data_IF_046373941306
#
_entry.id   IF_046373941306
#
_cell.length_a   1.000
_cell.length_b   1.000
_cell.length_c   1.000
_cell.angle_alpha   90.00
_cell.angle_beta   90.00
_cell.angle_gamma   90.00
#
_symmetry.space_group_name_H-M   'P 1'
#
loop_
_entity.id
_entity.type
_entity.pdbx_description
1 polymer ?
#
# COMPACT_ATOMS: atom_id res chain seq x y z
N UNK A 1 -7.39 -21.37 -2.02
CA UNK A 1 -7.06 -22.70 -2.89
C UNK A 1 -7.79 -23.83 -2.69
N UNK A 2 -8.54 -24.19 -3.35
CA UNK A 2 -8.86 -25.84 -3.16
C UNK A 2 -8.49 -26.96 -2.06
N UNK A 3 -8.70 -27.60 -0.98
CA UNK A 3 -7.93 -28.08 -0.21
C UNK A 3 -7.60 -29.80 -1.30
N UNK A 4 -8.95 -29.96 -2.18
CA UNK A 4 -8.11 -31.20 -3.16
C UNK A 4 -6.87 -30.65 -4.03
N UNK A 5 -6.64 -29.67 -4.93
CA UNK A 5 -5.38 -28.94 -6.01
C UNK A 5 -4.33 -29.31 -4.53
N UNK A 6 -4.38 -28.94 -3.23
CA UNK A 6 -3.31 -29.32 -2.76
C UNK A 6 -3.02 -30.75 -2.46
N UNK A 7 -3.96 -31.74 -2.08
CA UNK A 7 -3.94 -33.04 -1.77
C UNK A 7 -3.46 -33.56 -3.23
N UNK A 8 -3.73 -32.96 -3.98
CA UNK A 8 -2.92 -33.24 -5.81
C UNK A 8 -1.75 -33.10 -5.87
N UNK A 9 -1.34 -32.14 -5.33
CA UNK A 9 0.13 -31.75 -5.78
C UNK A 9 0.88 -32.66 -4.80
N UNK A 10 0.47 -33.16 -3.45
CA UNK A 10 1.18 -33.98 -2.94
C UNK A 10 1.24 -35.05 -3.88
N UNK A 11 0.36 -35.61 -3.78
CA UNK A 11 0.33 -36.89 -4.62
C UNK A 11 1.70 -37.41 -5.69
N UNK A 12 1.35 -36.21 -6.51
CA UNK A 12 2.48 -35.85 -7.51
C UNK A 12 3.71 -35.72 -7.22
N UNK A 13 4.20 -35.02 -6.10
CA UNK A 13 5.27 -35.57 -5.65
C UNK A 13 6.26 -36.16 -5.15
N UNK A 14 5.12 -37.16 -4.07
CA UNK A 14 5.30 -38.65 -4.19
C UNK A 14 5.22 -39.62 -5.09
N UNK A 15 4.89 -39.06 -5.98
CA UNK A 15 5.32 -40.17 -7.25
C UNK A 15 6.50 -39.79 -8.10
N UNK A 16 6.41 -38.40 -8.16
CA UNK A 16 7.98 -37.95 -8.52
C UNK A 16 9.59 -38.38 -7.88
N UNK A 17 8.75 -38.42 -6.69
CA UNK A 17 10.14 -39.72 -5.79
C UNK A 17 10.41 -40.28 -6.08
N UNK A 18 9.24 -41.76 -5.98
CA UNK A 18 9.41 -42.74 -6.87
C UNK A 18 10.25 -43.01 -8.06
N UNK A 19 9.64 -42.35 -8.43
CA UNK A 19 10.43 -42.36 -10.27
C UNK A 19 11.60 -41.89 -9.99
N UNK A 20 12.24 -40.75 -9.30
CA UNK A 20 13.47 -40.49 -9.04
C UNK A 20 14.30 -42.17 -8.12
N UNK A 21 14.03 -42.48 -7.63
CA UNK A 21 14.37 -43.52 -7.15
C UNK A 21 14.22 -44.91 -8.41
N UNK A 22 13.67 -44.97 -9.13
CA UNK A 22 13.83 -45.73 -10.01
C UNK A 22 14.76 -45.43 -11.02
N UNK A 23 15.00 -44.08 -11.38
CA UNK A 23 15.77 -43.70 -12.05
C UNK A 23 17.21 -44.16 -11.62
N UNK A 24 17.65 -43.89 -10.27
CA UNK A 24 18.62 -44.45 -9.42
C UNK A 24 19.05 -45.85 -9.98
N UNK A 25 18.32 -46.93 -9.96
CA UNK A 25 18.49 -47.83 -9.89
C UNK A 25 18.59 -48.35 -11.55
N UNK A 26 18.65 -47.69 -12.59
CA UNK A 26 18.90 -47.46 -14.02
C UNK A 26 20.68 -47.81 -14.09
N UNK A 27 20.98 -47.35 -13.15
CA UNK A 27 22.59 -47.03 -13.10
C UNK A 27 23.25 -48.93 -12.93
N UNK A 28 22.24 -49.11 -11.68
CA UNK A 28 22.17 -50.34 -11.25
C UNK A 28 22.18 -51.64 -12.26
N UNK A 29 21.54 -51.55 -13.52
CA UNK A 29 21.33 -52.02 -14.59
C UNK A 29 21.83 -51.93 -15.51
N UNK A 30 21.97 -51.02 -15.58
CA UNK A 30 23.27 -50.36 -16.91
C UNK A 30 24.97 -51.20 -16.04
N UNK A 31 25.13 -51.65 -14.96
CA UNK A 31 26.55 -52.35 -14.73
C UNK A 31 26.36 -53.07 -14.65
N UNK A 32 24.79 -54.25 -14.38
CA UNK A 32 24.72 -55.45 -14.52
C UNK A 32 24.79 -56.14 -16.19
N UNK A 33 24.69 -55.17 -17.12
CA UNK A 33 24.15 -55.32 -18.41
C UNK A 33 25.60 -55.59 -18.84
N UNK A 34 26.45 -54.46 -18.69
CA UNK A 34 28.16 -54.48 -18.63
C UNK A 34 28.94 -55.44 -17.83
N UNK A 35 28.27 -55.89 -16.94
CA UNK A 35 28.75 -57.52 -16.67
C UNK A 35 28.76 -59.01 -17.29
N UNK A 36 26.98 -58.83 -17.47
CA UNK A 36 26.47 -59.58 -18.52
C UNK A 36 27.33 -59.86 -19.63
N UNK A 37 27.17 -59.03 -20.97
CA UNK A 37 28.05 -58.46 -21.64
C UNK A 37 29.75 -59.08 -21.52
N UNK A 38 30.04 -58.59 -20.06
CA UNK A 38 31.53 -59.11 -20.07
C UNK A 38 31.98 -60.83 -19.72
N UNK A 39 30.58 -61.39 -19.48
CA UNK A 39 30.50 -62.97 -18.87
C UNK A 39 30.25 -63.10 -20.24
N UNK A 40 29.37 -63.20 -21.50
CA UNK A 40 29.29 -63.29 -22.33
C UNK A 40 30.77 -63.75 -23.33
N UNK A 41 31.75 -62.89 -22.97
CA UNK A 41 32.69 -62.71 -24.16
C UNK A 41 34.18 -63.62 -23.09
N UNK A 42 33.93 -63.78 -21.86
CA UNK A 42 34.65 -64.81 -21.53
C UNK A 42 34.00 -66.38 -21.48
N UNK A 43 33.17 -66.74 -22.38
CA UNK A 43 32.70 -68.24 -22.57
C UNK A 43 33.84 -68.94 -23.32
N UNK A 44 33.81 -70.06 -22.47
CA UNK A 44 34.51 -71.12 -23.06
C UNK A 44 34.26 -72.37 -22.84
N UNK A 45 32.94 -72.47 -22.22
CA UNK A 45 32.77 -74.29 -21.92
C UNK A 45 31.13 -74.44 -22.09
N UNK A 46 30.44 -74.91 -22.17
CA UNK A 46 29.23 -75.79 -22.83
C UNK A 46 28.45 -75.13 -21.82
N UNK A 47 29.03 -75.74 -20.31
CA UNK A 47 28.35 -75.48 -19.36
C UNK A 47 28.09 -74.08 -18.71
N UNK A 48 29.10 -73.22 -18.93
CA UNK A 48 28.98 -72.05 -18.76
C UNK A 48 28.20 -71.18 -19.86
N UNK A 49 27.76 -71.54 -21.08
CA UNK A 49 26.93 -71.25 -21.72
C UNK A 49 25.24 -71.02 -21.45
N UNK A 50 25.24 -72.39 -20.95
CA UNK A 50 23.19 -72.07 -20.46
C UNK A 50 23.22 -71.56 -18.96
N UNK A 51 24.51 -71.24 -17.91
CA UNK A 51 24.37 -70.60 -17.30
C UNK A 51 24.13 -68.59 -17.58
N UNK A 52 25.09 -68.55 -18.35
CA UNK A 52 25.04 -67.08 -18.56
C UNK A 52 23.42 -66.71 -19.81
N UNK A 53 23.07 -67.94 -20.17
CA UNK A 53 21.61 -67.57 -21.09
C UNK A 53 20.84 -67.27 -19.98
N UNK A 54 20.71 -68.72 -18.99
CA UNK A 54 19.51 -68.12 -17.84
C UNK A 54 19.74 -66.99 -17.09
N UNK A 55 20.94 -66.24 -16.68
CA UNK A 55 20.95 -64.76 -15.74
C UNK A 55 20.88 -64.18 -16.71
N UNK A 56 20.61 -63.99 -18.22
CA UNK A 56 20.37 -62.76 -19.27
C UNK A 56 18.69 -63.15 -19.52
N UNK A 57 18.27 -64.17 -19.54
CA UNK A 57 16.78 -64.09 -19.53
C UNK A 57 16.15 -63.51 -18.46
N UNK A 58 16.57 -64.08 -17.27
CA UNK A 58 16.15 -63.57 -16.29
C UNK A 58 16.49 -62.27 -15.90
N UNK A 59 17.46 -60.88 -16.66
CA UNK A 59 17.95 -59.48 -16.63
C UNK A 59 17.16 -59.43 -17.17
N UNK A 60 16.55 -59.74 -18.55
CA UNK A 60 15.53 -58.98 -19.54
C UNK A 60 14.29 -59.10 -18.96
N UNK A 61 14.07 -60.01 -17.98
CA UNK A 61 12.91 -59.89 -17.71
C UNK A 61 12.41 -59.07 -16.43
N UNK A 62 13.57 -58.70 -15.72
CA UNK A 62 13.77 -57.88 -14.43
C UNK A 62 13.87 -56.31 -15.33
N UNK A 63 14.30 -56.01 -16.40
CA UNK A 63 14.67 -55.22 -17.39
C UNK A 63 13.02 -54.69 -17.63
N UNK A 64 12.52 -55.39 -18.77
CA UNK A 64 10.77 -55.06 -18.82
C UNK A 64 10.48 -54.76 -17.84
N UNK A 65 10.10 -55.38 -16.72
CA UNK A 65 9.54 -54.84 -15.11
C UNK A 65 10.03 -53.60 -14.94
N UNK A 66 10.99 -53.12 -14.92
CA UNK A 66 11.09 -52.02 -14.81
C UNK A 66 10.78 -51.01 -15.16
N UNK A 67 10.97 -51.22 -16.78
CA UNK A 67 10.57 -50.23 -17.68
C UNK A 67 9.03 -50.14 -17.81
N UNK A 68 8.16 -51.39 -17.15
CA UNK A 68 7.04 -51.09 -17.53
C UNK A 68 6.36 -50.58 -16.30
N UNK A 69 7.64 -50.39 -14.55
CA UNK A 69 6.96 -49.81 -13.53
C UNK A 69 7.10 -48.06 -13.93
N UNK A 70 8.06 -47.39 -14.47
CA UNK A 70 8.61 -46.38 -14.90
C UNK A 70 7.44 -46.13 -16.08
N UNK A 71 6.99 -46.67 -17.02
CA UNK A 71 5.65 -46.48 -17.76
C UNK A 71 4.55 -45.91 -16.99
N UNK A 72 4.34 -47.02 -16.13
CA UNK A 72 3.04 -46.90 -15.56
C UNK A 72 2.95 -45.24 -14.78
N UNK A 73 3.94 -45.22 -13.96
CA UNK A 73 4.14 -44.04 -13.18
C UNK A 73 4.13 -42.73 -14.00
N UNK A 74 5.21 -42.50 -14.94
CA UNK A 74 4.77 -41.41 -15.98
C UNK A 74 3.52 -41.44 -16.43
N UNK A 75 2.65 -42.35 -16.26
CA UNK A 75 1.37 -42.30 -16.85
C UNK A 75 0.08 -41.68 -16.08
N UNK A 76 0.62 -42.15 -15.01
CA UNK A 76 0.11 -41.92 -13.52
C UNK A 76 -0.02 -40.30 -12.94
N UNK A 77 1.30 -40.14 -13.05
CA UNK A 77 1.75 -38.46 -12.85
C UNK A 77 1.35 -37.59 -14.22
N UNK A 78 1.00 -38.36 -15.05
CA UNK A 78 0.63 -37.00 -16.36
C UNK A 78 -1.06 -37.22 -16.32
N UNK A 79 -1.79 -37.96 -15.61
CA UNK A 79 -3.41 -38.15 -15.72
C UNK A 79 -3.21 -37.57 -13.76
N UNK A 80 -2.83 -37.52 -12.86
CA UNK A 80 -2.99 -36.87 -11.76
C UNK A 80 -2.30 -34.82 -11.80
N UNK A 81 -1.19 -34.84 -13.07
CA UNK A 81 -0.94 -32.88 -13.60
C UNK A 81 -2.15 -32.30 -14.31
N UNK A 82 -2.85 -33.37 -15.42
CA UNK A 82 -4.00 -33.12 -15.87
C UNK A 82 -5.62 -32.69 -15.04
N UNK A 83 -5.83 -33.65 -13.93
CA UNK A 83 -6.61 -33.39 -13.16
C UNK A 83 -6.43 -32.50 -12.05
N UNK A 84 -4.63 -32.01 -12.34
CA UNK A 84 -4.27 -31.10 -11.18
C UNK A 84 -4.86 -29.25 -11.80
N UNK A 85 -4.74 -29.61 -12.93
CA UNK A 85 -4.75 -28.18 -14.21
C UNK A 85 -6.44 -27.81 -14.37
N UNK A 86 -7.21 -29.29 -14.18
CA UNK A 86 -8.20 -29.29 -14.36
C UNK A 86 -9.07 -28.21 -13.02
N UNK A 87 -8.60 -28.35 -11.81
CA UNK A 87 -8.95 -28.34 -11.17
C UNK A 87 -8.57 -26.97 -10.35
N UNK A 88 -7.13 -26.46 -11.09
CA UNK A 88 -6.71 -25.09 -10.96
C UNK A 88 -7.55 -24.07 -11.84
N UNK A 89 -8.47 -24.64 -12.93
CA UNK A 89 -9.25 -23.84 -13.73
C UNK A 89 -10.41 -23.52 -13.10
N UNK A 90 -11.07 -24.50 -12.14
CA UNK A 90 -12.50 -24.67 -11.83
C UNK A 90 -12.39 -23.39 -10.40
N UNK A 91 -11.15 -23.35 -9.91
CA UNK A 91 -11.14 -22.22 -8.88
C UNK A 91 -10.88 -21.04 -9.75
N UNK A 92 -11.83 -20.07 -9.48
CA UNK A 92 -12.44 -18.98 -9.92
C UNK A 92 -10.81 -17.87 -9.03
N UNK A 93 -10.28 -17.62 -10.81
CA UNK A 93 -9.28 -16.66 -10.27
C UNK A 93 -9.68 -15.83 -9.18
N UNK A 94 -8.89 -15.59 -8.23
CA UNK A 94 -9.13 -13.91 -7.31
C UNK A 94 -9.19 -13.22 -8.57
N UNK A 95 -10.10 -12.49 -8.75
CA UNK A 95 -10.00 -11.49 -9.71
C UNK A 95 -8.58 -10.43 -9.17
N UNK A 96 -7.53 -11.11 -10.18
CA UNK A 96 -6.59 -9.57 -10.26
C UNK A 96 -7.53 -8.73 -10.14
N UNK A 97 -7.53 -7.97 -9.68
CA UNK A 97 -8.12 -6.44 -9.43
C UNK A 97 -7.49 -6.33 -10.98
N UNK A 98 -8.52 -6.15 -12.33
CA UNK A 98 -8.95 -5.48 -13.13
C UNK A 98 -7.65 -4.42 -13.15
N UNK A 99 -6.32 -4.11 -13.21
CA UNK A 99 -6.15 -2.81 -14.09
C UNK A 99 -7.38 -2.43 -14.71
N UNK A 100 -8.62 -1.65 -13.64
CA UNK A 100 -9.07 -0.28 -14.37
C UNK A 100 -7.54 0.41 -15.37
N UNK A 101 -7.89 0.01 -16.38
CA UNK A 101 -7.70 1.50 -17.05
C UNK A 101 -8.12 2.61 -15.80
N UNK A 102 -7.06 2.87 -15.62
CA UNK A 102 -7.40 4.25 -14.27
C UNK A 102 -7.69 5.50 -16.00
N UNK A 103 -8.94 5.46 -16.13
CA UNK A 103 -9.06 6.31 -17.04
C UNK A 103 -8.53 7.75 -16.67
N UNK A 104 -7.10 7.62 -16.95
CA UNK A 104 -5.93 8.67 -16.19
C UNK A 104 -6.30 8.07 -14.55
N UNK A 105 -5.29 7.19 -13.83
CA UNK A 105 -4.57 8.16 -12.30
C UNK A 105 -4.06 9.31 -12.94
N UNK A 106 -5.38 10.30 -12.46
CA UNK A 106 -5.02 11.93 -12.53
C UNK A 106 -4.04 11.51 -10.71
N UNK A 107 -2.67 10.94 -10.79
CA UNK A 107 -1.72 11.50 -9.52
C UNK A 107 -2.47 12.70 -9.45
N UNK A 108 -3.09 13.28 -8.56
CA UNK A 108 -3.43 14.48 -8.05
C UNK A 108 -2.39 14.91 -7.48
N UNK A 109 -1.82 15.75 -8.58
CA UNK A 109 -0.12 16.65 -8.02
C UNK A 109 -1.16 17.31 -6.78
N UNK A 110 -0.36 16.56 -5.46
CA UNK A 110 -1.04 17.71 -4.32
C UNK A 110 0.19 18.58 -4.20
N UNK A 111 -0.80 20.11 -4.98
CA UNK A 111 -0.04 21.35 -4.47
C UNK A 111 0.19 21.74 -3.37
N UNK A 112 1.47 21.94 -3.22
CA UNK A 112 1.69 22.28 -1.95
C UNK A 112 1.44 23.77 -1.91
N UNK A 113 -0.09 23.78 -1.14
CA UNK A 113 -0.40 25.12 -1.29
C UNK A 113 0.42 26.34 -0.09
N UNK A 114 1.33 26.22 0.65
CA UNK A 114 2.21 26.67 1.58
C UNK A 114 3.11 27.28 0.69
N UNK A 115 3.54 26.73 -0.68
CA UNK A 115 4.39 27.37 -1.75
C UNK A 115 3.73 28.20 -2.33
N UNK A 116 2.80 28.64 -2.44
CA UNK A 116 2.16 28.96 -4.05
C UNK A 116 2.60 30.43 -3.83
N UNK A 117 2.60 31.45 -4.85
CA UNK A 117 3.12 32.71 -4.76
C UNK A 117 1.92 33.34 -4.23
N UNK A 118 1.74 34.29 -3.44
CA UNK A 118 0.76 35.33 -2.56
C UNK A 118 -0.16 35.94 -3.92
N UNK A 119 0.20 35.92 -5.19
CA UNK A 119 -0.75 36.40 -5.79
C UNK A 119 -1.29 35.53 -6.58
N UNK A 120 -1.81 34.01 -6.34
CA UNK A 120 -2.57 33.38 -6.51
C UNK A 120 -3.15 32.68 -5.71
N UNK A 121 -4.37 32.31 -5.41
CA UNK A 121 -5.78 32.33 -4.63
C UNK A 121 -5.53 30.66 -4.28
N UNK A 122 -5.53 29.99 -2.79
CA UNK A 122 -5.42 28.09 -3.07
C UNK A 122 -5.93 27.96 -3.88
N UNK A 123 -7.66 27.94 -3.65
CA UNK A 123 -8.69 27.60 -4.60
C UNK A 123 -8.39 27.49 -6.17
N UNK A 124 -7.99 28.73 -6.81
CA UNK A 124 -8.13 28.76 -8.31
C UNK A 124 -6.53 28.29 -8.53
N UNK A 125 -5.11 28.01 -7.61
CA UNK A 125 -4.40 26.90 -8.20
C UNK A 125 -4.96 25.37 -8.29
N UNK A 126 -5.72 24.99 -7.53
CA UNK A 126 -6.03 23.54 -7.17
C UNK A 126 -6.61 23.48 -9.48
N UNK A 127 -6.39 22.23 -10.00
CA UNK A 127 -6.39 21.64 -11.22
C UNK A 127 -8.41 21.90 -11.69
N UNK A 128 -8.54 22.29 -12.84
CA UNK A 128 -10.15 22.27 -12.43
C UNK A 128 -11.33 21.16 -12.20
N UNK A 129 -10.78 19.84 -12.57
CA UNK A 129 -10.80 18.47 -11.99
C UNK A 129 -11.61 18.42 -10.43
N UNK A 130 -10.16 18.75 -10.32
CA UNK A 130 -10.20 18.93 -8.69
C UNK A 130 -11.52 19.93 -7.83
N UNK A 131 -10.93 20.87 -8.50
CA UNK A 131 -12.53 22.22 -8.27
C UNK A 131 -13.40 21.83 -8.49
N UNK A 132 -14.12 21.10 -9.84
CA UNK A 132 -15.31 20.45 -10.02
C UNK A 132 -15.83 19.50 -9.13
N UNK A 133 -14.54 18.31 -8.53
CA UNK A 133 -15.08 17.53 -7.51
C UNK A 133 -15.11 18.01 -6.30
N UNK A 134 -14.88 19.24 -5.87
CA UNK A 134 -14.98 19.85 -4.82
C UNK A 134 -16.34 20.76 -4.44
N UNK A 135 -16.63 21.22 -5.81
CA UNK A 135 -18.31 22.01 -5.82
C UNK A 135 -19.54 20.89 -5.85
N UNK A 136 -18.87 19.54 -6.36
CA UNK A 136 -20.08 18.53 -7.07
C UNK A 136 -20.37 17.95 -5.37
N UNK A 137 -19.47 18.16 -4.45
CA UNK A 137 -19.58 17.39 -2.92
C UNK A 137 -20.45 18.45 -2.50
N UNK A 138 -21.73 17.22 -2.22
CA UNK A 138 -23.26 18.18 -1.42
C UNK A 138 -22.93 19.11 -0.02
N UNK A 139 -21.63 18.53 0.70
CA UNK A 139 -21.50 19.42 1.58
C UNK A 139 -21.35 20.85 1.13
N UNK A 140 -20.65 20.88 0.24
CA UNK A 140 -19.86 22.65 -0.66
C UNK A 140 -21.53 22.79 -1.24
N UNK A 141 -22.03 22.05 -2.03
CA UNK A 141 -23.10 22.52 -2.70
C UNK A 141 -24.15 23.24 -1.19
N UNK A 142 -24.41 22.31 -0.32
CA UNK A 142 -25.24 23.23 0.52
C UNK A 142 -25.07 23.95 1.43
N UNK A 143 -23.68 24.54 1.64
CA UNK A 143 -22.89 25.38 2.33
C UNK A 143 -22.69 26.93 1.09
N UNK A 144 -23.14 26.49 -0.30
CA UNK A 144 -22.98 27.31 -1.21
C UNK A 144 -24.39 27.92 -1.27
N UNK A 145 -25.60 26.88 -1.02
CA UNK A 145 -27.02 27.52 -1.38
C UNK A 145 -27.61 27.89 -0.20
N UNK A 146 -27.09 27.28 1.06
CA UNK A 146 -27.48 28.21 2.18
C UNK A 146 -27.04 29.70 2.35
N UNK A 147 -25.83 29.76 2.20
CA UNK A 147 -24.63 31.27 2.05
C UNK A 147 -25.76 32.03 1.17
N UNK A 148 -26.30 31.48 -0.22
CA UNK A 148 -27.14 32.22 -1.24
C UNK A 148 -28.89 32.29 -0.30
N UNK A 149 -28.95 31.34 0.17
CA UNK A 149 -30.83 31.67 0.67
C UNK A 149 -30.87 33.09 1.67
N UNK A 150 -29.48 33.45 2.39
CA UNK A 150 -29.49 34.22 3.53
C UNK A 150 -29.25 35.36 3.00
N UNK A 151 -29.28 35.73 1.52
CA UNK A 151 -29.11 36.98 1.25
C UNK A 151 -30.86 37.75 1.22
N UNK A 152 -30.60 38.86 1.97
CA UNK A 152 -31.63 39.73 1.81
C UNK A 152 -32.46 39.53 3.37
N UNK A 153 -32.23 37.73 3.56
CA UNK A 153 -33.14 37.18 4.94
C UNK A 153 -32.28 37.86 6.19
N UNK A 154 -31.20 37.86 6.34
CA UNK A 154 -30.07 37.82 7.15
C UNK A 154 -28.75 38.61 7.01
N UNK A 155 -28.66 39.79 7.49
CA UNK A 155 -27.10 40.82 7.39
C UNK A 155 -26.17 40.11 7.77
N UNK A 156 -26.39 39.20 8.90
CA UNK A 156 -25.00 38.50 9.46
C UNK A 156 -25.78 37.47 9.93
N UNK A 157 -24.53 36.59 9.45
CA UNK A 157 -24.51 35.12 10.12
C UNK A 157 -24.16 35.00 11.45
N UNK A 158 -24.58 34.15 12.39
CA UNK A 158 -24.22 34.29 13.68
C UNK A 158 -23.88 32.73 14.13
N UNK A 159 -22.54 32.50 15.09
CA UNK A 159 -21.92 31.29 14.82
C UNK A 159 -22.65 30.02 15.31
N UNK A 160 -23.00 29.04 14.13
CA UNK A 160 -23.52 27.71 14.51
C UNK A 160 -24.84 27.22 13.48
N UNK A 161 -25.00 28.15 12.56
CA UNK A 161 -26.18 28.31 11.54
C UNK A 161 -25.48 27.91 10.25
N UNK A 162 -24.43 27.96 9.68
CA UNK A 162 -23.62 27.34 8.97
C UNK A 162 -22.61 26.77 9.04
N UNK A 163 -22.17 25.37 8.78
CA UNK A 163 -21.53 24.56 8.38
C UNK A 163 -20.67 24.53 7.17
N UNK A 164 -18.66 24.83 7.84
CA UNK A 164 -18.20 24.71 6.37
C UNK A 164 -17.85 23.40 6.38
N UNK A 165 -17.43 23.08 5.19
CA UNK A 165 -17.21 22.20 4.70
C UNK A 165 -15.89 21.29 4.76
N UNK A 166 -15.51 20.43 4.93
CA UNK A 166 -13.79 19.84 5.59
C UNK A 166 -13.04 20.05 4.66
N UNK A 167 -13.37 20.09 3.16
CA UNK A 167 -12.39 20.82 1.86
C UNK A 167 -12.06 22.17 2.27
N UNK A 168 -12.68 23.22 2.66
CA UNK A 168 -12.66 24.74 2.95
C UNK A 168 -11.71 24.75 3.88
N UNK A 169 -11.99 24.14 5.56
CA UNK A 169 -11.29 23.57 6.43
C UNK A 169 -10.10 23.57 6.14
N UNK A 170 -9.86 22.43 5.32
CA UNK A 170 -8.41 21.98 5.14
C UNK A 170 -7.19 22.83 4.15
N UNK A 171 -8.24 23.30 2.98
CA UNK A 171 -8.06 24.58 2.04
C UNK A 171 -7.41 25.92 3.69
N UNK A 172 -8.35 26.37 4.09
CA UNK A 172 -8.38 27.91 4.84
C UNK A 172 -7.06 26.92 6.14
N UNK A 173 -6.96 26.20 6.75
CA UNK A 173 -5.54 25.44 7.64
C UNK A 173 -4.13 25.60 6.52
N UNK A 174 -4.55 25.26 5.50
CA UNK A 174 -3.23 24.90 4.85
C UNK A 174 -2.73 26.66 4.32
N UNK A 175 -3.51 27.20 4.08
CA UNK A 175 -3.47 28.28 3.33
C UNK A 175 -2.70 29.63 4.46
N UNK A 176 -3.68 29.32 5.48
CA UNK A 176 -3.36 29.98 6.45
C UNK A 176 -1.82 30.30 6.89
N UNK A 177 -0.84 28.98 6.97
CA UNK A 177 0.60 28.64 6.82
C UNK A 177 1.17 30.00 6.21
N UNK A 178 0.53 30.43 4.35
CA UNK A 178 1.43 31.79 3.74
C UNK A 178 1.05 32.61 4.64
N UNK A 179 0.16 33.35 4.63
CA UNK A 179 0.14 34.36 5.66
C UNK A 179 0.57 34.90 6.84
N UNK A 180 0.70 33.76 7.83
CA UNK A 180 1.52 33.92 8.92
C UNK A 180 2.50 33.82 8.43
N UNK A 181 3.78 34.23 9.76
CA UNK A 181 4.61 34.53 9.82
C UNK A 181 5.43 33.72 10.84
N UNK A 182 4.73 33.73 11.51
CA UNK A 182 5.48 32.65 13.17
C UNK A 182 5.10 31.36 13.11
N UNK A 183 3.63 30.91 12.25
CA UNK A 183 3.67 29.43 11.76
C UNK A 183 4.17 28.91 11.71
N UNK A 184 5.18 29.27 10.69
CA UNK A 184 6.10 28.51 9.74
C UNK A 184 7.34 28.09 10.61
N UNK A 185 7.66 28.87 11.90
CA UNK A 185 8.46 28.93 13.00
C UNK A 185 8.51 28.21 14.09
N UNK A 186 7.19 28.06 14.58
CA UNK A 186 6.72 27.41 15.17
C UNK A 186 6.11 26.42 15.69
N UNK A 187 6.78 25.11 16.48
CA UNK A 187 5.82 23.58 16.44
C UNK A 187 3.83 23.92 17.24
N UNK A 188 3.39 23.70 16.15
CA UNK A 188 1.92 24.02 16.80
C UNK A 188 1.63 22.47 17.23
N UNK A 189 1.13 22.56 18.81
CA UNK A 189 0.51 21.32 19.16
C UNK A 189 -0.80 21.45 19.20
N UNK A 190 -1.75 21.35 18.65
CA UNK A 190 -3.33 20.64 18.88
C UNK A 190 -3.86 20.43 19.90
N UNK A 191 -4.63 21.27 21.42
CA UNK A 191 -5.31 20.97 22.39
C UNK A 191 -6.53 20.86 22.59
N UNK A 192 -7.31 19.93 23.21
CA UNK A 192 -8.33 20.45 23.14
C UNK A 192 -9.22 20.62 24.44
N UNK A 193 -10.04 21.74 24.34
CA UNK A 193 -10.62 22.73 25.92
C UNK A 193 -9.46 23.29 26.85
N UNK A 194 -9.49 23.40 27.72
CA UNK A 194 -8.48 23.81 28.68
C UNK A 194 -7.80 22.46 29.28
N UNK A 195 -5.95 22.97 28.95
CA UNK A 195 -5.64 22.11 29.49
C UNK A 195 -4.58 22.45 30.22
N UNK A 196 -3.47 21.63 31.27
CA UNK A 196 -2.62 21.61 31.44
C UNK A 196 -1.64 21.21 30.41
N UNK A 197 -0.46 21.85 30.26
CA UNK A 197 0.56 21.29 29.64
C UNK A 197 1.99 21.37 29.80
N UNK A 198 2.49 20.31 30.36
CA UNK A 198 3.76 20.21 31.31
C UNK A 198 4.82 20.89 29.58
N UNK A 199 5.48 21.49 30.02
CA UNK A 199 6.24 22.00 28.59
C UNK A 199 7.44 21.81 29.38
N UNK A 200 8.48 20.92 28.89
CA UNK A 200 10.54 21.01 29.58
C UNK A 200 10.87 22.68 28.67
N UNK A 201 11.26 23.12 30.17
CA UNK A 201 11.39 24.63 30.02
C UNK A 201 12.93 24.51 29.27
N UNK A 202 13.66 25.97 29.34
CA UNK A 202 14.67 26.19 27.85
C UNK A 202 15.69 24.58 28.26
N UNK A 203 15.66 24.42 27.15
CA UNK A 203 16.98 23.04 26.84
C UNK A 203 17.86 23.75 27.03
N UNK A 204 19.13 23.27 27.98
CA UNK A 204 20.40 23.95 28.70
C UNK A 204 21.22 23.44 26.92
N UNK A 205 22.49 24.22 26.72
CA UNK A 205 22.93 23.75 25.76
C UNK A 205 23.89 23.34 26.34
N UNK A 206 24.54 21.82 24.98
CA UNK A 206 25.42 21.02 25.28
C UNK A 206 27.00 21.83 25.45
N UNK A 207 28.04 21.46 25.94
CA UNK A 207 29.39 22.28 26.55
C UNK A 207 30.26 21.07 26.20
N UNK A 208 31.33 21.75 25.22
CA UNK A 208 32.38 21.28 25.05
C UNK A 208 33.18 20.34 25.90
N UNK A 209 33.36 18.87 25.92
CA UNK A 209 34.06 18.84 27.16
C UNK A 209 35.31 17.94 26.21
N UNK A 210 36.70 17.36 26.86
CA UNK A 210 37.61 16.96 26.33
C UNK A 210 37.77 15.48 25.72
N UNK A 211 38.00 14.81 25.10
CA UNK A 211 37.34 13.20 24.99
C UNK A 211 37.25 12.31 26.07
N UNK A 212 38.67 12.49 26.80
CA UNK A 212 38.27 12.00 28.18
C UNK A 212 37.80 12.06 29.39
N UNK A 213 37.22 13.81 29.40
CA UNK A 213 36.85 14.03 30.87
C UNK A 213 35.33 13.45 31.00
N UNK A 214 35.05 13.85 32.54
CA UNK A 214 33.35 12.85 32.34
C UNK A 214 32.26 13.96 31.97
N UNK A 215 31.47 13.20 31.58
CA UNK A 215 30.37 14.53 30.99
C UNK A 215 29.50 14.88 32.11
N UNK A 216 29.50 16.47 31.75
CA UNK A 216 28.83 17.58 32.51
C UNK A 216 27.26 17.06 32.26
N UNK A 217 26.65 16.80 33.54
CA UNK A 217 24.74 16.55 33.71
C UNK A 217 24.83 17.99 32.91
N UNK A 218 23.25 17.60 32.20
CA UNK A 218 22.18 18.51 31.90
C UNK A 218 20.93 18.37 32.48
N UNK A 219 20.92 19.75 33.44
CA UNK A 219 19.41 19.56 33.92
C UNK A 219 18.48 20.23 33.39
N UNK A 220 17.37 19.31 32.87
CA UNK A 220 15.85 19.56 32.77
C UNK A 220 15.19 19.59 33.59
N UNK A 221 14.60 21.53 33.41
CA UNK A 221 13.68 21.83 34.47
C UNK A 221 12.24 22.02 33.31
N UNK A 222 11.34 21.27 33.97
CA UNK A 222 10.04 20.83 33.43
C UNK A 222 8.82 22.05 34.10
N UNK A 223 8.48 22.78 33.25
CA UNK A 223 7.24 24.13 33.64
C UNK A 223 5.85 23.27 33.22
N UNK A 224 4.86 23.53 34.01
CA UNK A 224 3.32 23.76 34.17
C UNK A 224 3.21 24.87 33.72
N UNK A 225 2.65 24.89 32.53
CA UNK A 225 1.56 25.97 31.81
C UNK A 225 0.34 25.75 31.96
N UNK A 226 -0.27 26.44 32.44
CA UNK A 226 -2.05 26.59 32.07
C UNK A 226 -2.39 27.14 30.53
N UNK A 227 -2.86 26.32 29.93
CA UNK A 227 -3.57 27.02 28.55
C UNK A 227 -4.95 27.79 28.65
N UNK A 228 -5.41 28.48 28.74
CA UNK A 228 -6.96 29.00 28.80
C UNK A 228 -7.43 29.21 27.51
N UNK A 229 -8.91 29.39 26.99
CA UNK A 229 -9.27 28.81 25.58
C UNK A 229 -9.80 29.86 25.08
N UNK A 230 -8.87 30.71 24.30
CA UNK A 230 -8.90 32.43 23.75
C UNK A 230 -9.30 31.87 22.45
N UNK A 231 -10.55 32.57 22.24
CA UNK A 231 -10.97 32.26 20.50
C UNK A 231 -10.81 33.82 19.45
N UNK A 232 -10.17 33.26 18.66
CA UNK A 232 -10.24 34.32 17.39
C UNK A 232 -11.55 34.63 16.31
N UNK A 233 -11.98 36.01 16.38
CA UNK A 233 -13.30 36.17 15.84
C UNK A 233 -13.02 37.10 14.60
N UNK A 234 -13.74 36.99 13.55
CA UNK A 234 -13.74 38.44 12.54
C UNK A 234 -14.77 38.44 11.75
N UNK A 235 -15.53 39.56 11.44
CA UNK A 235 -16.57 39.78 10.50
C UNK A 235 -15.89 40.06 9.06
N UNK A 236 -16.50 38.83 7.55
CA UNK A 236 -16.18 39.31 6.69
C UNK A 236 -17.23 39.45 5.62
N UNK A 237 -17.37 40.76 4.97
CA UNK A 237 -18.42 41.85 4.16
C UNK A 237 -18.45 40.65 2.54
N UNK A 238 -19.77 40.47 2.63
CA UNK A 238 -19.54 39.71 1.31
C UNK A 238 -20.33 40.79 -0.07
N UNK A 239 -19.98 40.63 -0.90
CA UNK A 239 -21.23 41.71 -1.88
C UNK A 239 -21.88 41.04 -2.86
N UNK A 240 -23.05 40.94 -2.91
CA UNK A 240 -24.29 40.94 -3.09
C UNK A 240 -24.05 40.14 -4.61
N UNK A 241 -23.23 41.25 -5.39
CA UNK A 241 -22.81 40.73 -6.68
C UNK A 241 -21.81 39.57 -6.79
N UNK A 242 -20.91 39.13 -5.74
CA UNK A 242 -20.18 38.16 -5.42
C UNK A 242 -20.74 36.81 -5.15
N UNK A 243 -22.04 37.23 -4.55
CA UNK A 243 -23.07 35.65 -3.90
C UNK A 243 -23.67 35.64 -5.45
N UNK A 244 -24.30 36.54 -6.01
CA UNK A 244 -24.55 36.19 -7.43
C UNK A 244 -24.04 35.43 -8.66
N UNK A 245 -22.66 35.09 -8.62
CA UNK A 245 -21.37 34.88 -9.11
C UNK A 245 -21.20 33.39 -9.16
N UNK A 246 -20.46 32.73 -9.92
CA UNK A 246 -19.99 31.62 -10.13
C UNK A 246 -19.64 31.08 -8.44
N UNK A 247 -19.91 29.64 -8.22
CA UNK A 247 -19.31 28.77 -6.95
C UNK A 247 -17.64 29.12 -6.80
N UNK A 248 -17.15 29.22 -8.23
CA UNK A 248 -15.69 28.93 -8.07
C UNK A 248 -14.75 30.34 -7.48
N UNK A 249 -15.46 31.69 -7.92
CA UNK A 249 -15.14 33.21 -7.58
C UNK A 249 -15.49 33.16 -6.03
N UNK A 250 -16.64 32.61 -5.40
CA UNK A 250 -17.56 32.67 -4.36
C UNK A 250 -16.65 31.58 -3.32
N UNK A 251 -16.26 30.52 -3.57
CA UNK A 251 -15.59 29.52 -3.09
C UNK A 251 -13.89 30.28 -2.89
N UNK A 252 -13.67 30.01 -3.71
CA UNK A 252 -12.30 31.05 -3.62
C UNK A 252 -12.09 32.15 -2.98
N UNK A 253 -12.98 33.00 -3.03
CA UNK A 253 -12.76 34.57 -2.09
C UNK A 253 -12.79 33.95 -1.01
N UNK A 254 -13.82 33.47 -0.18
CA UNK A 254 -14.35 33.30 0.68
C UNK A 254 -13.08 32.25 1.42
N UNK A 255 -12.34 31.13 0.74
CA UNK A 255 -11.05 30.59 1.30
C UNK A 255 -10.20 31.34 1.82
N UNK A 256 -9.75 32.34 0.57
CA UNK A 256 -8.95 33.23 0.55
C UNK A 256 -8.95 34.58 2.21
N UNK A 257 -9.85 35.24 1.95
CA UNK A 257 -10.07 36.07 3.20
C UNK A 257 -10.33 35.39 4.58
N UNK A 258 -10.92 34.00 4.89
CA UNK A 258 -10.70 33.60 5.66
C UNK A 258 -9.28 33.32 6.38
N UNK A 259 -8.93 32.89 5.50
CA UNK A 259 -7.17 32.34 5.70
C UNK A 259 -5.90 33.04 5.77
N UNK A 260 -6.03 34.80 5.17
CA UNK A 260 -5.49 35.76 5.48
C UNK A 260 -5.68 36.50 6.84
N UNK A 261 -6.93 36.55 7.55
CA UNK A 261 -7.35 37.37 8.28
C UNK A 261 -6.94 35.95 9.50
N UNK A 262 -7.29 34.73 9.54
CA UNK A 262 -7.11 34.07 10.43
C UNK A 262 -5.42 34.12 10.75
N UNK A 263 -4.58 33.51 9.57
CA UNK A 263 -3.39 34.04 9.59
C UNK A 263 -2.92 35.64 9.71
N UNK A 264 -3.32 36.24 10.13
CA UNK A 264 -2.38 37.86 10.41
C UNK A 264 -2.82 37.73 11.83
N UNK A 265 -4.09 37.31 12.61
CA UNK A 265 -4.63 36.89 13.43
C UNK A 265 -3.69 36.43 14.61
N UNK A 266 -2.97 35.29 13.88
CA UNK A 266 -1.92 34.33 14.58
C UNK A 266 -0.39 34.93 14.48
N UNK A 267 -0.03 36.23 14.10
CA UNK A 267 0.97 36.78 13.81
C UNK A 267 1.55 37.71 15.21
#
# INVERSE_FOLDING_TARGET
MALKAIMLRHKIEKLKSDLEALRAKDTEIQTREAELEAAIAEIETDEQHETVEKDVEAFEAEKAEHEEKKAGLTQEIADLENELAEEERKIPQPKTPEKKKERGMNTMEKINIRSLPMSQRAFDALPMEQRNVILADESVKSFLKELRSMKGQTRAITGGELTIPVYFLDLIAENMYRYSKLLNRVRIRPVSGEARQTIAGTVPEAVWTEMCAAINELTFNFNQVTLDGYKVAGFVPICNSLLEDNDVNLASWIVEMLSESLGLAMD
#
